data_IF_631727273841
#
_entry.id   IF_631727273841
#
_cell.length_a   1.000
_cell.length_b   1.000
_cell.length_c   1.000
_cell.angle_alpha   90.00
_cell.angle_beta   90.00
_cell.angle_gamma   90.00
#
_symmetry.space_group_name_H-M   'P 1'
#
loop_
_entity.id
_entity.type
_entity.pdbx_description
1 polymer ?
#
# COMPACT_ATOMS: atom_id res chain seq x y z
N UNK A 1 -7.80 -24.47 1.28
CA UNK A 1 -8.16 -22.70 2.17
C UNK A 1 -9.82 -23.33 2.97
N UNK A 2 -9.89 -22.73 4.11
CA UNK A 2 -11.54 -23.06 4.91
C UNK A 2 -11.85 -22.00 4.72
N UNK A 3 -13.05 -21.82 4.17
CA UNK A 3 -14.72 -21.39 4.16
C UNK A 3 -13.74 -19.76 5.54
N UNK A 4 -13.60 -18.31 4.72
CA UNK A 4 -13.53 -17.32 5.52
C UNK A 4 -15.04 -16.98 6.99
N UNK A 5 -14.67 -16.88 7.88
CA UNK A 5 -15.87 -17.19 8.86
C UNK A 5 -16.93 -15.73 8.22
N UNK A 6 -18.33 -15.77 8.75
CA UNK A 6 -19.03 -14.65 7.96
C UNK A 6 -18.88 -13.33 8.79
N UNK A 7 -18.79 -12.64 7.92
CA UNK A 7 -18.65 -10.73 8.72
C UNK A 7 -20.16 -10.61 9.39
N UNK A 8 -20.32 -10.01 10.42
CA UNK A 8 -20.88 -9.70 10.97
C UNK A 8 -21.63 -8.38 9.92
N UNK A 9 -23.31 -8.45 9.92
CA UNK A 9 -23.95 -7.19 8.84
C UNK A 9 -23.55 -6.41 8.76
N UNK A 10 -23.38 -5.57 10.30
CA UNK A 10 -22.52 -4.30 10.16
C UNK A 10 -21.31 -3.54 9.57
N UNK A 11 -20.36 -4.68 9.31
CA UNK A 11 -19.32 -4.75 9.25
C UNK A 11 -19.28 -5.14 7.44
N UNK A 12 -20.18 -5.58 7.13
CA UNK A 12 -20.09 -5.94 5.66
C UNK A 12 -21.21 -4.55 5.08
N UNK A 13 -21.91 -4.23 5.29
CA UNK A 13 -22.03 -2.59 4.96
C UNK A 13 -21.05 -1.79 5.13
N UNK A 14 -20.19 -1.61 6.15
CA UNK A 14 -18.85 -0.66 5.70
C UNK A 14 -18.08 -1.05 4.89
N UNK A 15 -17.67 -2.41 4.47
CA UNK A 15 -16.46 -3.31 3.99
C UNK A 15 -17.67 -2.76 2.27
N UNK A 16 -18.67 -2.61 2.21
CA UNK A 16 -19.46 -2.18 0.94
C UNK A 16 -18.76 -1.21 0.40
N UNK A 17 -19.34 -0.51 0.99
CA UNK A 17 -18.98 1.15 1.34
C UNK A 17 -17.46 1.43 0.90
N UNK A 18 -16.33 1.14 1.54
CA UNK A 18 -15.63 1.41 1.60
C UNK A 18 -15.00 0.47 0.01
N UNK A 19 -15.16 -0.43 -0.35
CA UNK A 19 -15.29 -1.06 -1.97
C UNK A 19 -15.29 -0.37 -3.03
N UNK A 20 -16.48 0.72 -2.43
CA UNK A 20 -17.06 1.54 -3.66
C UNK A 20 -16.56 2.60 -3.55
N UNK A 21 -16.24 3.20 -2.59
CA UNK A 21 -15.48 4.23 -2.31
C UNK A 21 -13.76 3.98 -3.25
N UNK A 22 -12.99 2.97 -2.95
CA UNK A 22 -12.10 2.55 -3.45
C UNK A 22 -12.31 2.16 -4.86
N UNK A 23 -13.31 2.04 -5.26
CA UNK A 23 -13.28 1.79 -7.03
C UNK A 23 -13.69 3.03 -7.40
N UNK A 24 -13.99 3.84 -7.19
CA UNK A 24 -14.72 5.24 -7.31
C UNK A 24 -13.29 6.32 -7.49
N UNK A 25 -12.50 5.86 -6.71
CA UNK A 25 -10.90 6.57 -6.39
C UNK A 25 -10.28 5.92 -7.67
N UNK A 26 -10.58 4.32 -8.12
CA UNK A 26 -9.45 4.15 -9.04
C UNK A 26 -8.40 3.41 -8.00
N UNK A 27 -8.56 2.91 -7.09
CA UNK A 27 -7.54 2.58 -6.19
C UNK A 27 -8.25 1.00 -6.01
N UNK A 28 -8.84 0.57 -6.65
CA UNK A 28 -9.53 -0.96 -7.08
C UNK A 28 -10.31 -0.89 -8.42
N UNK A 29 -10.28 -2.57 -8.79
CA UNK A 29 -10.98 -2.76 -9.94
C UNK A 29 -11.61 -3.58 -9.76
N UNK A 30 -13.04 -3.90 -10.21
CA UNK A 30 -14.10 -5.39 -10.05
C UNK A 30 -13.16 -6.46 -11.00
N UNK A 31 -12.38 -8.12 -11.01
CA UNK A 31 -12.57 -8.56 -11.60
C UNK A 31 -13.20 -9.52 -11.84
N UNK A 32 -13.60 -9.89 -13.00
CA UNK A 32 -14.67 -11.00 -13.68
C UNK A 32 -13.90 -12.23 -14.25
N UNK A 33 -13.03 -11.65 -14.78
CA UNK A 33 -12.16 -12.97 -15.59
C UNK A 33 -11.38 -14.10 -14.09
N UNK A 34 -11.04 -14.82 -14.68
CA UNK A 34 -10.49 -15.81 -14.13
C UNK A 34 -9.10 -15.22 -13.70
N UNK A 35 -8.57 -15.35 -12.67
CA UNK A 35 -6.95 -15.40 -12.44
C UNK A 35 -6.18 -16.13 -11.94
N UNK A 36 -5.21 -16.36 -12.05
CA UNK A 36 -4.01 -17.03 -11.34
C UNK A 36 -3.57 -17.52 -10.10
N UNK A 37 -3.88 -15.95 -9.72
CA UNK A 37 -3.59 -15.75 -8.23
C UNK A 37 -4.89 -15.19 -7.57
N UNK A 38 -4.97 -15.54 -6.16
CA UNK A 38 -6.47 -15.28 -5.47
C UNK A 38 -5.81 -14.95 -4.11
N UNK A 39 -5.66 -13.79 -3.42
CA UNK A 39 -5.22 -13.63 -2.04
C UNK A 39 -6.93 -13.54 -1.09
N UNK A 40 -6.56 -13.74 -0.13
CA UNK A 40 -7.52 -13.28 0.84
C UNK A 40 -7.25 -12.13 1.54
N UNK A 41 -8.49 -11.06 2.09
CA UNK A 41 -8.46 -9.71 2.55
C UNK A 41 -8.49 -9.93 4.31
N UNK A 42 -8.02 -9.36 4.48
CA UNK A 42 -7.95 -8.77 5.93
C UNK A 42 -8.58 -7.33 6.07
N UNK A 43 -9.42 -7.28 7.04
CA UNK A 43 -10.15 -5.61 7.30
C UNK A 43 -9.73 -5.20 8.52
N UNK A 44 -8.55 -4.33 8.65
CA UNK A 44 -8.71 -3.66 9.73
C UNK A 44 -9.46 -2.41 9.87
N UNK A 45 -9.95 -2.36 11.23
CA UNK A 45 -11.35 -1.53 11.75
C UNK A 45 -10.19 -0.27 12.43
N UNK A 46 -10.68 0.89 11.92
CA UNK A 46 -9.68 1.93 13.16
C UNK A 46 -11.18 2.65 13.26
N UNK A 47 -10.78 3.79 14.36
CA UNK A 47 -12.08 4.54 14.98
C UNK A 47 -13.28 5.21 13.63
N UNK A 48 -12.45 6.10 12.82
CA UNK A 48 -12.73 6.83 11.73
C UNK A 48 -13.13 5.84 10.11
N UNK A 49 -12.25 4.38 9.92
CA UNK A 49 -12.50 4.36 8.88
C UNK A 49 -12.15 2.65 8.81
N UNK A 50 -12.34 1.97 7.87
CA UNK A 50 -12.02 0.33 7.35
C UNK A 50 -11.07 0.69 6.13
N UNK A 51 -10.02 -0.13 6.87
CA UNK A 51 -9.08 -0.42 6.08
C UNK A 51 -8.76 -1.91 5.36
N UNK A 52 -8.55 -2.03 4.01
CA UNK A 52 -8.70 -3.17 3.43
C UNK A 52 -7.10 -3.39 3.16
N UNK A 53 -6.53 -4.67 3.45
CA UNK A 53 -5.48 -5.06 3.34
C UNK A 53 -5.21 -6.36 2.56
N UNK A 54 -4.61 -6.65 1.82
CA UNK A 54 -4.41 -7.99 1.42
C UNK A 54 -3.35 -8.67 2.33
N UNK A 55 -4.42 -10.26 2.15
CA UNK A 55 -3.27 -11.18 3.15
C UNK A 55 -2.66 -11.88 1.92
N UNK A 56 -1.25 -11.62 1.48
CA UNK A 56 -0.41 -11.82 0.79
C UNK A 56 0.31 -12.70 0.90
N UNK A 57 0.10 -13.37 1.94
CA UNK A 57 1.48 -14.31 2.74
C UNK A 57 2.30 -14.89 1.70
N UNK A 58 1.08 -15.92 0.71
CA UNK A 58 1.83 -16.67 -0.30
C UNK A 58 2.55 -15.89 -1.17
N UNK A 59 1.96 -14.67 -1.88
CA UNK A 59 2.16 -13.58 -2.92
C UNK A 59 3.55 -13.50 -2.16
N UNK A 60 3.32 -12.85 -1.22
CA UNK A 60 5.10 -12.58 -0.45
C UNK A 60 6.29 -13.15 -0.74
N UNK A 61 5.71 -14.90 -0.56
CA UNK A 61 6.41 -15.48 -0.39
C UNK A 61 7.06 -16.11 -1.68
N UNK A 62 6.10 -15.76 -2.90
CA UNK A 62 7.07 -15.45 -4.14
C UNK A 62 7.24 -14.24 -4.72
N UNK A 63 7.30 -13.23 -4.41
CA UNK A 63 7.74 -12.19 -5.09
C UNK A 63 9.27 -11.93 -4.43
N UNK A 64 9.88 -11.42 -5.28
CA UNK A 64 10.90 -11.37 -5.22
C UNK A 64 11.53 -10.02 -4.19
N UNK A 65 12.54 -9.74 -3.35
CA UNK A 65 12.55 -8.63 -2.35
C UNK A 65 13.56 -7.82 -3.21
N UNK A 66 13.24 -6.56 -3.12
CA UNK A 66 14.43 -5.26 -4.28
C UNK A 66 15.69 -5.33 -3.07
N UNK A 67 15.24 -5.45 -1.99
CA UNK A 67 16.33 -5.21 -1.20
C UNK A 67 16.92 -3.81 -1.38
N UNK A 68 16.02 -2.83 -1.50
CA UNK A 68 16.20 -1.25 -1.44
C UNK A 68 16.58 -0.69 0.23
N UNK A 69 17.52 0.40 0.47
CA UNK A 69 18.28 0.63 1.71
C UNK A 69 17.24 1.80 1.90
N UNK A 70 16.50 1.19 2.95
CA UNK A 70 15.54 2.72 3.81
C UNK A 70 16.41 3.00 4.95
N UNK A 71 16.95 4.47 4.57
CA UNK A 71 17.97 5.44 5.90
C UNK A 71 16.94 5.38 6.88
N UNK A 72 17.72 5.13 8.23
CA UNK A 72 17.35 5.69 9.36
C UNK A 72 17.27 7.03 9.47
N UNK A 73 17.36 7.58 10.96
CA UNK A 73 17.15 9.55 11.01
C UNK A 73 18.78 9.22 11.57
N UNK A 74 19.15 8.42 12.06
CA UNK A 74 20.66 8.64 12.02
C UNK A 74 21.37 8.74 11.22
N UNK A 75 21.37 8.12 10.12
CA UNK A 75 22.17 8.11 8.81
C UNK A 75 21.72 9.44 7.80
N UNK A 76 20.78 10.53 8.51
CA UNK A 76 20.60 11.34 7.85
C UNK A 76 21.32 12.96 9.08
N UNK A 77 21.01 12.30 10.23
CA UNK A 77 21.67 13.08 11.23
C UNK A 77 22.89 14.06 11.26
N UNK A 78 23.98 13.83 10.57
CA UNK A 78 25.12 14.21 10.39
C UNK A 78 25.16 15.76 9.05
N UNK A 79 24.18 15.34 7.98
CA UNK A 79 23.44 16.11 7.13
C UNK A 79 22.48 17.22 7.60
N UNK A 80 22.12 17.12 8.74
CA UNK A 80 21.13 18.04 9.42
C UNK A 80 21.68 19.09 10.22
N UNK A 81 23.08 18.85 10.92
CA UNK A 81 23.94 19.44 11.92
C UNK A 81 23.83 21.04 11.33
N UNK A 82 23.77 21.87 9.97
CA UNK A 82 23.98 22.88 10.30
C UNK A 82 22.68 23.46 9.75
N UNK A 83 21.05 22.74 9.91
CA UNK A 83 20.05 22.83 9.64
C UNK A 83 19.34 23.49 11.20
N UNK A 84 18.51 25.08 11.16
CA UNK A 84 17.74 25.47 11.75
C UNK A 84 16.23 25.33 12.23
N UNK A 85 15.83 24.86 11.01
CA UNK A 85 14.12 25.06 10.46
C UNK A 85 14.33 23.53 9.99
N UNK A 86 12.98 22.32 10.08
CA UNK A 86 12.84 21.44 9.48
C UNK A 86 11.46 21.64 8.98
N UNK A 87 10.68 20.62 8.13
CA UNK A 87 9.28 20.87 8.08
C UNK A 87 9.32 18.96 7.42
N UNK A 88 8.13 18.25 8.13
CA UNK A 88 8.49 16.98 8.31
C UNK A 88 6.94 17.01 7.27
N UNK A 89 7.12 16.13 6.01
CA UNK A 89 5.45 15.92 5.41
C UNK A 89 5.41 14.75 5.65
N UNK A 90 4.47 14.46 5.94
CA UNK A 90 3.75 13.07 5.65
C UNK A 90 2.97 12.89 4.34
N UNK A 91 3.49 11.82 3.53
CA UNK A 91 2.88 11.28 2.20
C UNK A 91 1.25 10.76 2.44
N UNK A 92 0.38 11.51 2.14
CA UNK A 92 -0.89 11.05 2.15
C UNK A 92 -1.15 10.27 0.98
N UNK A 93 -2.02 8.74 1.68
CA UNK A 93 -1.93 7.56 1.12
C UNK A 93 -0.78 6.91 -0.25
N UNK A 94 0.59 7.14 0.69
CA UNK A 94 1.60 7.48 -0.20
C UNK A 94 1.56 5.80 -1.11
N UNK A 95 0.97 4.60 -0.39
CA UNK A 95 1.70 3.59 -1.20
C UNK A 95 0.45 3.92 -2.46
N UNK A 96 -0.68 4.20 -2.53
CA UNK A 96 -1.84 4.40 -3.54
C UNK A 96 -1.49 5.53 -4.41
N UNK A 97 0.18 6.62 -4.34
CA UNK A 97 0.28 7.01 -5.17
C UNK A 97 0.99 6.14 -6.08
N UNK A 98 1.01 5.01 -5.76
CA UNK A 98 2.46 4.05 -6.63
C UNK A 98 1.18 3.23 -7.68
N UNK A 99 1.07 3.57 -8.97
CA UNK A 99 1.02 2.68 -9.76
C UNK A 99 1.14 1.54 -10.26
N UNK A 100 0.45 0.54 -9.84
CA UNK A 100 0.77 -0.80 -10.38
C UNK A 100 0.31 -1.07 -11.94
N UNK A 101 1.62 -1.92 -12.88
CA UNK A 101 0.73 -2.29 -14.04
C UNK A 101 0.05 -3.29 -14.25
N UNK A 102 -0.30 -4.10 -15.19
CA UNK A 102 -1.81 -4.74 -15.12
C UNK A 102 -1.22 -5.58 -14.88
N UNK A 103 -0.27 -6.49 -15.37
CA UNK A 103 0.38 -7.88 -14.92
C UNK A 103 0.43 -7.83 -13.39
N UNK A 104 1.11 -6.69 -12.48
CA UNK A 104 1.27 -7.15 -10.80
C UNK A 104 0.28 -6.68 -10.43
N UNK A 105 -1.01 -6.24 -10.89
CA UNK A 105 -2.17 -5.30 -10.67
C UNK A 105 -3.17 -6.83 -10.61
N UNK A 106 -2.96 -7.65 -11.64
CA UNK A 106 -3.61 -9.10 -11.52
C UNK A 106 -3.53 -10.30 -10.39
N UNK A 107 -1.88 -9.88 -10.05
CA UNK A 107 -1.46 -10.61 -8.82
C UNK A 107 -2.06 -9.85 -7.33
N UNK A 108 -2.96 -8.87 -7.61
CA UNK A 108 -3.02 -8.40 -5.93
C UNK A 108 -4.73 -8.46 -5.84
N UNK A 109 -5.08 -9.47 -7.12
CA UNK A 109 -6.66 -10.30 -6.45
C UNK A 109 -7.01 -10.81 -5.23
N UNK A 110 -7.92 -10.27 -4.69
CA UNK A 110 -8.65 -10.70 -3.47
C UNK A 110 -9.91 -11.11 -3.53
N UNK A 111 -10.55 -12.21 -2.76
CA UNK A 111 -11.55 -12.46 -2.26
C UNK A 111 -12.58 -11.18 -1.51
N UNK A 112 -14.16 -10.74 -1.77
CA UNK A 112 -14.90 -10.46 -0.71
C UNK A 112 -15.99 -11.19 -0.75
N UNK A 113 -16.78 -11.04 0.12
CA UNK A 113 -18.40 -11.24 0.27
C UNK A 113 -19.23 -10.78 -1.49
N UNK A 114 -18.91 -9.52 -1.54
CA UNK A 114 -19.12 -9.05 -2.71
C UNK A 114 -19.08 -9.18 -4.09
N UNK A 115 -17.58 -10.21 -4.35
CA UNK A 115 -16.99 -10.28 -5.39
C UNK A 115 -15.28 -10.27 -5.62
N UNK A 116 -14.72 -10.26 -6.64
CA UNK A 116 -13.18 -10.36 -6.64
C UNK A 116 -13.03 -8.70 -6.79
N UNK A 117 -11.80 -8.53 -6.34
CA UNK A 117 -10.98 -7.20 -6.80
C UNK A 117 -9.76 -7.42 -7.20
N UNK A 118 -9.23 -6.43 -7.73
CA UNK A 118 -7.50 -6.13 -7.92
C UNK A 118 -7.12 -4.74 -7.64
N UNK A 119 -6.22 -4.71 -7.25
CA UNK A 119 -5.35 -3.47 -6.44
C UNK A 119 -5.07 -2.78 -7.92
N UNK A 120 -5.53 -1.61 -8.72
CA UNK A 120 -5.03 -0.73 -9.47
C UNK A 120 -3.50 0.48 -8.71
N UNK A 121 -3.60 0.01 -7.80
CA UNK A 121 -2.67 1.23 -6.96
C UNK A 121 -1.94 0.14 -5.64
N UNK A 122 -0.46 0.60 -5.23
CA UNK A 122 0.45 -0.39 -4.41
C UNK A 122 -0.55 -0.81 -3.17
N UNK A 123 -0.80 -1.69 -2.47
CA UNK A 123 -1.70 -2.10 -1.41
C UNK A 123 -0.99 -2.32 -0.16
N UNK A 124 -1.75 -1.92 0.64
CA UNK A 124 -1.02 -2.62 2.30
C UNK A 124 -0.81 -4.42 2.25
N UNK A 125 0.22 -4.65 3.12
CA UNK A 125 0.20 -6.64 3.11
C UNK A 125 1.23 -6.83 2.19
N UNK A 126 1.91 -6.08 1.11
CA UNK A 126 2.66 -6.55 0.05
C UNK A 126 4.25 -6.21 0.85
N UNK A 127 5.26 -7.29 0.82
CA UNK A 127 6.19 -7.18 2.24
C UNK A 127 7.40 -5.99 1.39
N UNK A 128 7.14 -6.09 -0.44
CA UNK A 128 8.68 -5.03 -0.87
C UNK A 128 7.98 -3.69 -1.20
N UNK A 129 6.82 -3.64 -0.52
CA UNK A 129 5.65 -2.14 -0.81
C UNK A 129 6.47 -1.06 -0.19
N UNK A 130 6.95 -1.00 1.42
CA UNK A 130 7.75 0.26 1.63
C UNK A 130 9.60 0.39 0.93
N UNK A 131 9.39 -0.88 0.69
CA UNK A 131 11.37 -0.48 -0.45
C UNK A 131 11.01 0.28 -1.96
N UNK A 132 9.95 -0.41 -2.38
CA UNK A 132 8.93 0.32 -3.98
C UNK A 132 9.03 1.82 -3.47
N UNK A 133 8.18 1.59 -2.39
CA UNK A 133 7.67 3.14 -1.84
C UNK A 133 8.87 4.48 -1.60
N UNK A 134 9.96 3.61 -0.96
CA UNK A 134 11.36 4.51 -1.06
C UNK A 134 11.82 5.12 -1.65
N UNK A 135 12.27 3.90 -3.16
CA UNK A 135 12.82 4.03 -4.40
C UNK A 135 12.14 5.44 -5.08
N UNK A 136 10.67 4.96 -5.48
CA UNK A 136 10.10 5.82 -6.02
C UNK A 136 10.36 7.14 -5.26
N UNK A 137 9.76 7.81 -3.91
CA UNK A 137 10.26 9.18 -3.44
C UNK A 137 11.47 9.51 -3.72
N UNK A 138 12.83 8.57 -3.33
CA UNK A 138 13.55 9.37 -3.62
C UNK A 138 13.67 9.44 -5.68
N UNK A 139 13.36 9.05 -6.35
CA UNK A 139 13.13 9.30 -8.01
C UNK A 139 12.39 10.86 -7.71
N UNK A 140 11.20 10.63 -7.39
CA UNK A 140 10.76 12.13 -6.96
C UNK A 140 11.54 13.23 -7.13
N UNK A 141 12.59 13.15 -5.56
CA UNK A 141 13.42 13.64 -4.98
C UNK A 141 14.36 14.31 -5.69
N UNK A 142 14.79 13.70 -6.44
CA UNK A 142 16.17 13.37 -7.22
C UNK A 142 16.87 14.97 -7.36
N UNK A 143 18.18 14.97 -7.18
CA UNK A 143 18.27 16.56 -7.51
C UNK A 143 17.81 18.15 -6.57
N UNK A 144 16.85 17.91 -5.39
CA UNK A 144 16.60 18.75 -4.29
C UNK A 144 17.31 18.41 -3.22
N UNK A 145 17.78 19.32 -3.24
CA UNK A 145 19.16 20.17 -2.08
C UNK A 145 17.84 19.94 -0.58
N UNK A 146 18.32 19.53 0.46
CA UNK A 146 18.04 19.23 1.51
C UNK A 146 16.60 18.48 1.92
N UNK A 147 16.07 18.14 0.83
CA UNK A 147 15.50 16.87 0.84
C UNK A 147 15.94 15.52 1.55
N UNK A 148 15.54 14.46 2.56
CA UNK A 148 15.27 13.80 3.07
C UNK A 148 14.22 12.51 3.19
N UNK A 149 14.13 11.45 2.49
CA UNK A 149 12.77 10.72 2.54
C UNK A 149 13.11 9.59 3.67
N UNK A 150 12.61 9.50 4.72
CA UNK A 150 12.47 8.52 5.50
C UNK A 150 11.15 7.25 5.24
N UNK A 151 10.61 6.00 4.85
CA UNK A 151 9.92 5.71 4.81
C UNK A 151 8.72 6.84 4.44
N UNK A 152 7.83 6.88 4.89
CA UNK A 152 6.97 7.70 4.69
C UNK A 152 6.74 9.22 4.98
N UNK A 153 7.81 9.63 5.25
CA UNK A 153 8.37 10.78 5.87
C UNK A 153 9.24 11.87 4.85
N UNK A 154 8.81 12.67 4.24
CA UNK A 154 9.96 13.65 3.58
C UNK A 154 10.46 14.55 4.43
N UNK A 155 11.75 15.02 4.89
CA UNK A 155 12.26 16.07 5.83
C UNK A 155 12.93 17.04 4.79
N UNK A 156 12.54 18.41 4.62
CA UNK A 156 12.60 19.50 4.04
C UNK A 156 13.27 20.61 5.07
#
# INVERSE_FOLDING_TARGET
MGPTPPLPVAVQQELRQSLQELVNMKVLSPVKEPTKWISSMVIVKEPKKLRIWVDSKDLNYAIKRPHYPIPTIDDILPQLSKAKVFSVLDAKDGFWQVKLDEPSSYLTTFWTPFGRYRWLRMPFGISSAPEEFQRWQHEITEGLQGVYVIADDILV
#
